data_IF_545614609692
#
_entry.id   IF_545614609692
#
_cell.length_a   1.000
_cell.length_b   1.000
_cell.length_c   1.000
_cell.angle_alpha   90.00
_cell.angle_beta   90.00
_cell.angle_gamma   90.00
#
_symmetry.space_group_name_H-M   'P 1'
#
loop_
_entity.id
_entity.type
_entity.pdbx_description
1 polymer ?
#
# COMPACT_ATOMS: atom_id res chain seq x y z
N UNK A 1 -27.52 -43.76 2.46
CA UNK A 1 -26.18 -43.25 2.26
C UNK A 1 -26.45 -41.81 1.89
N UNK A 2 -25.94 -40.33 2.46
CA UNK A 2 -26.12 -39.78 1.83
C UNK A 2 -24.43 -39.11 1.29
N UNK A 3 -24.61 -39.00 -0.07
CA UNK A 3 -23.20 -38.19 -0.73
C UNK A 3 -23.23 -36.91 -0.28
N UNK A 4 -22.79 -35.94 0.47
CA UNK A 4 -22.11 -34.60 0.39
C UNK A 4 -21.45 -34.57 -1.31
N UNK A 5 -22.05 -33.74 -1.83
CA UNK A 5 -21.68 -32.87 -2.72
C UNK A 5 -21.13 -31.54 -2.16
N UNK A 6 -19.50 -31.85 -2.34
CA UNK A 6 -19.21 -31.11 -1.37
C UNK A 6 -18.47 -29.64 -2.63
N UNK A 7 -18.83 -28.20 -2.29
CA UNK A 7 -17.62 -27.54 -1.73
C UNK A 7 -16.78 -27.07 -2.95
N UNK A 8 -17.30 -26.46 -4.07
CA UNK A 8 -16.94 -25.67 -5.51
C UNK A 8 -17.01 -24.40 -5.08
N UNK A 9 -18.12 -24.39 -3.60
CA UNK A 9 -18.75 -23.23 -3.76
C UNK A 9 -18.24 -21.78 -2.72
N UNK A 10 -17.31 -22.43 -1.78
CA UNK A 10 -16.11 -21.83 -0.76
C UNK A 10 -15.46 -21.11 -1.22
N UNK A 11 -14.86 -21.47 -2.54
CA UNK A 11 -13.59 -20.17 -3.03
C UNK A 11 -14.45 -18.80 -4.27
N UNK A 12 -15.56 -19.05 -4.00
CA UNK A 12 -16.46 -18.37 -4.67
C UNK A 12 -16.50 -17.46 -4.81
N UNK A 13 -16.89 -17.01 -3.31
CA UNK A 13 -18.08 -15.79 -2.63
C UNK A 13 -17.05 -14.58 -2.29
N UNK A 14 -16.16 -14.52 -3.24
CA UNK A 14 -15.44 -13.26 -3.40
C UNK A 14 -15.75 -12.61 -4.45
N UNK A 15 -15.78 -13.21 -5.60
CA UNK A 15 -15.80 -12.66 -7.50
C UNK A 15 -16.60 -13.29 -7.76
N UNK A 16 -18.35 -12.57 -7.12
CA UNK A 16 -19.25 -12.88 -7.78
C UNK A 16 -20.06 -11.88 -8.94
N UNK A 17 -20.31 -12.20 -10.05
CA UNK A 17 -20.90 -12.10 -11.13
C UNK A 17 -20.31 -12.28 -12.95
N UNK A 18 -20.94 -13.02 -13.40
CA UNK A 18 -21.10 -13.34 -14.62
C UNK A 18 -20.06 -12.48 -15.62
N UNK A 19 -19.18 -12.52 -15.54
CA UNK A 19 -17.78 -11.15 -16.37
C UNK A 19 -16.92 -10.81 -15.66
N UNK A 20 -16.74 -11.28 -14.04
CA UNK A 20 -15.82 -10.52 -13.46
C UNK A 20 -14.40 -10.67 -13.67
N UNK A 21 -13.24 -10.00 -13.82
CA UNK A 21 -12.18 -10.00 -13.93
C UNK A 21 -11.21 -10.91 -12.87
N UNK A 22 -11.04 -12.13 -13.23
CA UNK A 22 -10.37 -13.16 -12.78
C UNK A 22 -8.88 -12.52 -12.19
N UNK A 23 -8.19 -13.04 -10.91
CA UNK A 23 -6.94 -13.08 -10.93
C UNK A 23 -6.38 -14.52 -10.70
N UNK A 24 -5.57 -14.92 -11.77
CA UNK A 24 -5.11 -16.46 -11.80
C UNK A 24 -3.89 -16.80 -10.67
N UNK A 25 -3.50 -15.66 -10.56
CA UNK A 25 -1.61 -15.38 -10.14
C UNK A 25 -1.34 -14.62 -9.01
N UNK A 26 -0.74 -14.64 -8.76
CA UNK A 26 -0.48 -13.58 -7.75
C UNK A 26 1.28 -13.88 -7.34
N UNK A 27 1.58 -12.59 -6.78
CA UNK A 27 3.21 -12.65 -6.35
C UNK A 27 3.32 -12.76 -5.00
N UNK A 28 4.77 -13.80 -4.78
CA UNK A 28 5.29 -13.71 -3.14
C UNK A 28 6.33 -12.77 -2.90
N UNK A 29 6.61 -12.44 -1.85
CA UNK A 29 7.53 -11.55 -1.76
C UNK A 29 8.42 -12.35 -0.63
N UNK A 30 9.73 -12.72 -0.80
CA UNK A 30 10.44 -13.52 0.31
C UNK A 30 11.42 -12.46 0.56
N UNK A 31 11.65 -12.46 1.97
CA UNK A 31 12.61 -11.54 2.93
C UNK A 31 13.93 -12.45 2.47
N UNK A 32 13.80 -13.85 2.61
CA UNK A 32 15.55 -14.94 2.75
C UNK A 32 15.68 -14.75 1.10
N UNK A 33 14.91 -14.78 0.19
CA UNK A 33 14.88 -13.99 -1.32
C UNK A 33 15.84 -12.67 -1.80
N UNK A 34 15.31 -11.84 -0.75
CA UNK A 34 15.27 -10.46 -1.30
C UNK A 34 14.40 -10.02 -2.12
N UNK A 35 13.81 -10.44 -2.55
CA UNK A 35 12.51 -10.48 -3.55
C UNK A 35 11.94 -9.49 -3.46
N UNK A 36 11.40 -8.58 -4.60
CA UNK A 36 10.94 -7.31 -4.72
C UNK A 36 10.33 -6.75 -6.28
N UNK A 37 9.80 -5.87 -6.27
CA UNK A 37 9.87 -5.20 -7.60
C UNK A 37 10.17 -3.49 -7.66
N UNK A 38 11.07 -3.05 -8.46
CA UNK A 38 11.64 -1.85 -8.97
C UNK A 38 11.17 -1.74 -10.11
N UNK A 39 10.66 0.11 -9.98
CA UNK A 39 9.90 0.94 -11.51
C UNK A 39 11.26 2.37 -11.13
N UNK A 40 12.10 2.87 -11.81
CA UNK A 40 12.38 4.00 -11.97
C UNK A 40 11.66 4.46 -13.43
N UNK A 41 10.71 5.48 -12.71
CA UNK A 41 9.67 6.39 -14.00
C UNK A 41 10.63 7.76 -14.88
N UNK A 42 10.32 6.92 -16.28
CA UNK A 42 11.51 8.22 -16.36
C UNK A 42 11.41 9.56 -17.17
N UNK A 43 9.95 9.94 -16.13
CA UNK A 43 9.35 11.16 -16.60
C UNK A 43 8.65 11.22 -15.21
N UNK A 44 8.64 12.50 -14.46
CA UNK A 44 7.32 12.49 -13.21
C UNK A 44 6.45 12.47 -13.81
N UNK A 45 5.23 11.90 -13.76
CA UNK A 45 3.83 12.29 -13.28
C UNK A 45 3.22 13.15 -12.32
N UNK A 46 1.94 12.90 -12.31
CA UNK A 46 1.52 13.45 -11.01
C UNK A 46 1.57 12.85 -9.66
N UNK A 47 2.31 14.21 -9.03
CA UNK A 47 2.88 13.91 -7.21
C UNK A 47 1.39 14.37 -6.49
N UNK A 48 0.46 14.80 -7.08
CA UNK A 48 -0.29 15.43 -6.05
C UNK A 48 -1.71 14.65 -6.10
N UNK A 49 -2.01 13.75 -7.53
CA UNK A 49 -3.50 13.36 -7.51
C UNK A 49 -3.25 11.83 -7.82
N UNK A 50 -3.20 10.88 -7.63
CA UNK A 50 -2.94 9.50 -7.43
C UNK A 50 -3.34 8.32 -6.46
N UNK A 51 -3.38 7.12 -7.10
CA UNK A 51 -4.41 6.37 -6.11
C UNK A 51 -3.04 4.87 -6.59
N UNK A 52 -3.22 4.21 -5.43
CA UNK A 52 -2.73 2.82 -5.30
C UNK A 52 -3.81 1.81 -5.10
N UNK A 53 -3.69 0.45 -5.56
CA UNK A 53 -4.77 -0.26 -5.67
C UNK A 53 -4.05 -1.61 -5.73
N UNK A 54 -4.20 -2.70 -4.76
CA UNK A 54 -3.75 -4.00 -4.59
C UNK A 54 -4.61 -4.98 -3.65
N UNK A 55 -4.60 -6.08 -4.28
CA UNK A 55 -4.93 -7.01 -3.00
C UNK A 55 -3.89 -7.49 -2.38
N UNK A 56 -3.56 -7.87 -1.33
CA UNK A 56 -2.58 -7.93 0.01
C UNK A 56 -3.11 -9.24 0.79
N UNK A 57 -1.93 -9.92 0.84
CA UNK A 57 -1.98 -11.50 1.94
C UNK A 57 -0.85 -11.37 2.74
N UNK A 58 -0.82 -11.07 3.85
CA UNK A 58 0.28 -11.30 5.15
C UNK A 58 0.75 -12.64 5.21
N UNK A 59 2.13 -12.33 5.04
CA UNK A 59 3.20 -13.92 5.29
C UNK A 59 3.69 -13.98 6.86
N UNK A 60 3.22 -13.33 8.04
CA UNK A 60 3.58 -12.72 9.36
C UNK A 60 3.14 -11.43 9.87
N UNK A 61 3.74 -11.09 11.15
CA UNK A 61 3.52 -9.85 12.35
C UNK A 61 4.56 -9.57 12.58
N UNK A 62 5.69 -9.88 12.70
CA UNK A 62 7.10 -10.11 13.28
C UNK A 62 7.66 -8.39 12.41
N UNK A 63 7.54 -8.10 11.25
CA UNK A 63 8.00 -7.16 10.24
C UNK A 63 7.03 -6.28 9.96
N UNK A 64 7.44 -4.87 9.03
CA UNK A 64 6.83 -4.19 8.46
C UNK A 64 6.56 -4.57 6.84
N UNK A 65 5.67 -4.88 6.59
CA UNK A 65 5.09 -5.07 5.14
C UNK A 65 4.65 -4.15 4.33
N UNK A 66 6.01 -3.92 2.87
CA UNK A 66 5.47 -2.97 2.13
C UNK A 66 5.45 -2.69 0.81
N UNK A 67 4.27 -2.03 0.85
CA UNK A 67 2.97 -1.74 -0.31
C UNK A 67 3.48 -1.11 -1.26
N UNK A 68 3.90 -0.48 -0.95
CA UNK A 68 4.68 0.73 -2.10
C UNK A 68 5.66 2.09 -1.29
N UNK A 69 6.59 1.78 -2.05
CA UNK A 69 7.69 2.46 -1.34
C UNK A 69 8.11 3.82 -2.49
N UNK A 70 8.17 5.39 -2.27
CA UNK A 70 8.88 5.94 -2.83
C UNK A 70 10.57 6.30 -2.46
N UNK A 71 11.52 5.80 -3.27
CA UNK A 71 12.48 6.26 -2.88
C UNK A 71 13.55 8.06 -2.81
N UNK A 72 14.05 8.63 -2.41
CA UNK A 72 14.61 9.24 -2.57
C UNK A 72 15.87 9.03 -4.00
N UNK A 73 16.03 10.42 -4.76
CA UNK A 73 17.51 10.06 -4.98
C UNK A 73 18.60 10.35 -3.68
N UNK A 74 19.45 9.94 -4.08
CA UNK A 74 20.41 9.58 -3.43
C UNK A 74 21.74 10.86 -2.88
N UNK A 75 21.39 12.11 -4.02
CA UNK A 75 21.69 13.06 -4.03
C UNK A 75 20.89 14.39 -3.50
N UNK A 76 19.59 13.58 -3.15
CA UNK A 76 18.67 14.94 -2.56
C UNK A 76 18.49 14.58 -1.36
N UNK A 77 18.23 15.81 -0.64
CA UNK A 77 18.17 16.18 1.04
C UNK A 77 16.88 15.12 1.29
N UNK A 78 16.64 14.60 2.04
CA UNK A 78 15.41 13.74 2.84
C UNK A 78 14.28 14.63 3.24
N UNK A 79 12.93 14.16 2.73
CA UNK A 79 11.82 15.04 3.11
C UNK A 79 10.43 14.62 2.77
N UNK A 80 9.58 14.92 3.20
CA UNK A 80 8.39 14.48 3.02
C UNK A 80 7.88 14.62 1.26
N UNK A 81 8.32 15.69 0.32
CA UNK A 81 8.86 15.15 -1.17
C UNK A 81 9.07 13.99 -1.78
N UNK A 82 10.17 13.56 -1.32
CA UNK A 82 11.22 12.88 -1.94
C UNK A 82 11.04 11.42 -1.40
N UNK A 83 10.78 11.33 -0.18
CA UNK A 83 10.72 10.01 0.54
C UNK A 83 8.79 9.53 0.93
N UNK A 84 8.51 8.60 0.86
CA UNK A 84 7.26 7.98 0.94
C UNK A 84 7.02 6.45 0.86
N UNK A 85 6.21 6.13 2.26
CA UNK A 85 5.59 4.54 2.54
C UNK A 85 4.19 4.47 2.82
N UNK A 86 4.22 3.49 1.98
CA UNK A 86 2.73 2.64 2.15
C UNK A 86 2.51 1.39 2.48
N UNK A 87 1.95 1.06 3.50
CA UNK A 87 2.77 -0.52 3.99
C UNK A 87 2.16 -1.21 5.60
N UNK A 88 2.22 -2.04 5.67
CA UNK A 88 1.37 -3.00 6.81
C UNK A 88 2.72 -2.73 8.11
N UNK A 89 2.14 -2.34 8.98
CA UNK A 89 2.84 -2.59 10.57
C UNK A 89 3.49 -3.72 10.50
N UNK A 90 4.05 -4.29 11.75
CA UNK A 90 3.97 -5.33 11.94
C UNK A 90 2.64 -5.93 12.68
N UNK A 91 2.60 -4.58 14.01
CA UNK A 91 1.40 -5.19 14.44
C UNK A 91 -0.06 -5.17 13.67
N UNK A 92 0.29 -5.09 12.06
CA UNK A 92 -0.97 -5.53 11.08
C UNK A 92 -2.20 -3.49 10.98
N UNK A 93 -1.75 -2.69 11.44
CA UNK A 93 -1.81 -1.50 11.24
C UNK A 93 -1.27 -0.87 9.76
N UNK A 94 -2.47 -0.39 8.86
CA UNK A 94 -2.20 0.03 7.24
C UNK A 94 -1.68 1.73 7.76
N UNK A 95 -0.61 1.50 7.40
CA UNK A 95 0.32 3.36 7.34
C UNK A 95 1.17 3.23 6.01
N UNK A 96 0.33 5.04 6.04
CA UNK A 96 1.10 6.05 4.88
C UNK A 96 1.70 7.07 5.66
N UNK A 97 3.37 7.20 5.34
CA UNK A 97 4.04 8.16 5.67
C UNK A 97 5.06 8.90 4.84
N UNK A 98 5.18 10.01 4.84
CA UNK A 98 6.63 10.62 4.26
C UNK A 98 7.62 10.20 5.33
N UNK A 99 8.95 11.17 5.45
CA UNK A 99 9.80 10.95 5.95
C UNK A 99 9.90 11.14 6.91
N UNK A 100 9.27 12.57 7.10
CA UNK A 100 9.28 12.82 8.94
C UNK A 100 7.79 13.15 9.26
N UNK A 101 6.33 12.67 8.28
CA UNK A 101 5.80 13.00 8.57
C UNK A 101 4.58 11.73 8.58
N UNK A 102 3.79 11.27 9.40
CA UNK A 102 3.31 9.86 9.57
C UNK A 102 1.65 10.84 9.32
N UNK A 103 1.16 10.68 7.70
CA UNK A 103 -0.18 10.59 7.55
C UNK A 103 -1.01 10.64 7.90
N UNK A 104 -1.54 9.02 7.76
CA UNK A 104 -2.14 7.88 8.28
C UNK A 104 -1.80 6.54 8.89
N UNK A 105 -1.95 6.48 9.87
CA UNK A 105 -1.92 5.00 10.55
C UNK A 105 -3.44 4.60 11.21
N UNK A 106 -4.27 3.52 10.58
CA UNK A 106 -5.44 2.84 11.04
C UNK A 106 -5.57 2.58 12.29
N UNK A 107 -6.13 2.85 13.18
CA UNK A 107 -7.24 1.87 14.41
C UNK A 107 -6.73 0.29 14.16
N UNK A 108 -8.00 0.24 12.88
CA UNK A 108 -7.88 -1.18 12.29
C UNK A 108 -6.90 -2.01 12.21
N UNK A 109 -6.54 -2.80 12.54
CA UNK A 109 -5.42 -3.57 12.29
C UNK A 109 -5.73 -5.28 11.55
N UNK A 110 -4.71 -5.43 10.78
CA UNK A 110 -5.23 -6.47 9.51
C UNK A 110 -4.25 -8.05 10.26
N UNK A 111 -5.34 -9.08 11.06
CA UNK A 111 -4.81 -10.11 11.80
C UNK A 111 -4.79 -11.40 11.33
N UNK A 112 -5.72 -11.57 10.47
CA UNK A 112 -6.18 -12.94 9.87
C UNK A 112 -4.97 -13.23 8.39
N UNK A 113 -3.56 -13.74 8.38
CA UNK A 113 -3.14 -14.02 7.82
C UNK A 113 -3.17 -14.86 6.85
N UNK A 114 -4.75 -15.59 6.83
CA UNK A 114 -4.83 -16.36 5.57
C UNK A 114 -5.93 -15.52 4.72
N UNK A 115 -6.38 -14.13 5.38
CA UNK A 115 -7.63 -13.24 4.45
C UNK A 115 -6.68 -12.66 3.28
N UNK A 116 -6.81 -12.52 2.19
CA UNK A 116 -6.86 -11.65 1.32
C UNK A 116 -7.82 -9.96 1.47
N UNK A 117 -6.49 -9.37 1.27
CA UNK A 117 -7.44 -8.11 1.92
C UNK A 117 -7.39 -7.07 0.74
N UNK A 118 -8.43 -6.26 0.07
CA UNK A 118 -7.79 -5.08 -0.87
C UNK A 118 -7.88 -4.20 -0.44
N UNK A 119 -6.70 -3.74 -0.33
CA UNK A 119 -6.92 -1.91 -0.53
C UNK A 119 -6.23 -0.95 -1.02
N UNK A 120 -6.93 0.17 -0.77
CA UNK A 120 -6.74 1.40 -1.71
C UNK A 120 -6.23 2.19 -1.16
N UNK A 121 -5.49 2.91 -1.36
CA UNK A 121 -4.47 4.30 -1.03
C UNK A 121 -5.39 5.73 -2.42
N UNK A 122 -6.08 6.68 -1.75
CA UNK A 122 -6.26 7.79 -2.83
C UNK A 122 -5.99 8.89 -2.43
N UNK A 123 -5.13 9.31 -2.76
CA UNK A 123 -4.11 10.89 -3.02
C UNK A 123 -4.90 11.61 -3.49
N UNK A 124 -5.08 12.89 -3.09
CA UNK A 124 -5.27 14.11 -3.58
C UNK A 124 -4.86 15.33 -2.90
N UNK A 125 -3.75 15.90 -2.97
CA UNK A 125 -3.48 16.95 -2.38
C UNK A 125 -3.78 18.22 -2.96
N UNK A 126 -4.85 18.45 -3.78
CA UNK A 126 -5.93 19.71 -4.34
C UNK A 126 -7.10 19.83 -3.91
N UNK A 127 -7.32 19.08 -2.75
CA UNK A 127 -8.56 19.04 -2.23
C UNK A 127 -8.78 20.49 -0.84
N UNK A 128 -9.64 20.92 -1.02
CA UNK A 128 -9.54 22.03 0.25
C UNK A 128 -9.80 22.06 1.34
N UNK A 129 -10.62 20.75 1.38
CA UNK A 129 -10.54 19.90 2.79
C UNK A 129 -9.52 18.99 2.65
N UNK A 130 -8.73 19.05 4.32
CA UNK A 130 -8.28 18.91 4.28
C UNK A 130 -7.63 17.24 4.50
N UNK A 131 -9.04 16.60 5.38
CA UNK A 131 -9.58 15.57 5.39
C UNK A 131 -9.98 14.64 4.17
N UNK A 132 -10.02 15.15 3.32
CA UNK A 132 -9.95 15.03 1.40
C UNK A 132 -8.94 14.25 1.12
N UNK A 133 -7.57 14.85 1.22
CA UNK A 133 -6.37 14.60 0.90
C UNK A 133 -5.59 13.32 0.45
N UNK A 134 -6.33 12.33 1.89
CA UNK A 134 -5.84 11.24 1.76
C UNK A 134 -6.99 9.93 2.16
N UNK A 135 -7.15 9.28 1.61
CA UNK A 135 -8.35 8.31 2.08
C UNK A 135 -7.56 6.74 1.67
N UNK A 136 -7.77 5.93 2.62
CA UNK A 136 -7.68 4.42 2.87
C UNK A 136 -9.33 3.81 2.79
N UNK A 137 -8.98 2.93 1.93
CA UNK A 137 -10.09 2.23 1.70
C UNK A 137 -9.82 0.50 2.06
N UNK A 138 -10.36 -0.64 2.47
CA UNK A 138 -10.63 -1.57 2.96
C UNK A 138 -11.85 -2.40 2.63
N UNK A 139 -11.04 -3.35 1.54
CA UNK A 139 -12.49 -4.26 1.18
C UNK A 139 -13.52 -3.13 0.62
N UNK A 140 -13.33 -2.19 -0.19
CA UNK A 140 -14.05 -1.27 -0.40
C UNK A 140 -14.82 -0.63 0.54
N UNK A 141 -14.63 -0.42 1.83
CA UNK A 141 -15.37 0.73 2.89
C UNK A 141 -14.04 1.16 2.96
N UNK A 142 -14.18 2.69 3.11
CA UNK A 142 -13.38 3.67 3.87
C UNK A 142 -13.18 3.49 5.45
N UNK A 143 -12.02 3.45 5.14
CA UNK A 143 -11.64 3.69 6.88
C UNK A 143 -11.81 5.42 7.43
N UNK A 144 -12.25 5.39 8.48
CA UNK A 144 -12.66 6.72 9.08
C UNK A 144 -11.83 7.24 10.02
N UNK A 145 -11.46 5.86 11.21
CA UNK A 145 -10.74 5.57 12.09
C UNK A 145 -9.15 5.57 12.35
N UNK A 146 -8.53 6.13 12.82
CA UNK A 146 -6.69 6.61 12.61
C UNK A 146 -6.14 6.75 13.93
N UNK A 147 -5.06 6.06 14.39
CA UNK A 147 -4.35 6.30 15.52
C UNK A 147 -3.57 7.60 15.19
N UNK A 148 -3.32 7.92 13.81
CA UNK A 148 -2.41 8.99 13.44
C UNK A 148 -3.39 9.41 12.40
N UNK A 149 -3.49 11.02 12.38
CA UNK A 149 -4.13 11.40 11.37
C UNK A 149 -3.66 13.02 10.87
N UNK A 150 -2.73 12.94 10.11
CA UNK A 150 -2.15 14.25 9.21
C UNK A 150 -2.55 14.69 7.92
N UNK A 151 -2.43 16.15 7.59
CA UNK A 151 -2.11 15.79 6.13
C UNK A 151 -1.32 17.04 5.57
N UNK A 152 -0.92 16.65 4.62
CA UNK A 152 0.01 17.52 3.68
C UNK A 152 -0.70 18.61 3.74
N UNK A 153 0.45 19.67 3.19
CA UNK A 153 -1.16 21.22 2.69
C UNK A 153 -1.64 21.14 1.52
N UNK A 154 -2.41 22.13 0.88
CA UNK A 154 -3.05 21.88 -0.11
C UNK A 154 -1.97 22.31 -1.20
N UNK A 155 -2.35 21.13 -2.45
CA UNK A 155 -1.15 21.23 -3.63
C UNK A 155 0.68 20.68 -2.95
N UNK A 156 0.19 20.18 -1.76
CA UNK A 156 1.78 19.42 -1.61
C UNK A 156 2.56 18.32 -2.88
N UNK A 157 3.56 18.55 -3.17
CA UNK A 157 4.34 17.03 -3.94
C UNK A 157 4.67 16.69 -3.27
N UNK A 158 3.64 15.34 -3.27
CA UNK A 158 4.63 14.45 -2.38
C UNK A 158 5.92 13.80 -3.18
N UNK A 159 6.05 12.71 -2.57
CA UNK A 159 7.29 11.85 -3.16
C UNK A 159 7.03 10.39 -4.06
N UNK A 160 6.22 10.02 -4.70
CA UNK A 160 5.15 9.12 -5.42
C UNK A 160 5.29 9.95 -6.74
N UNK A 161 5.68 9.13 -8.04
CA UNK A 161 5.34 9.87 -9.43
C UNK A 161 7.34 10.35 -9.98
N UNK A 162 7.71 10.44 -8.84
CA UNK A 162 9.02 11.29 -9.57
C UNK A 162 9.97 9.97 -10.63
N UNK A 163 11.32 10.85 -10.96
CA UNK A 163 12.12 10.03 -11.14
C UNK A 163 13.17 9.21 -10.30
N UNK A 164 12.32 8.91 -9.37
CA UNK A 164 13.48 8.18 -8.49
C UNK A 164 12.63 6.92 -7.99
N UNK A 165 13.72 5.62 -7.89
CA UNK A 165 13.33 4.64 -7.44
C UNK A 165 11.80 3.87 -6.48
N UNK A 166 10.93 3.74 -7.36
CA UNK A 166 9.78 2.74 -6.14
C UNK A 166 9.70 1.42 -6.45
N UNK A 167 9.36 1.05 -5.26
CA UNK A 167 9.69 -1.02 -4.80
C UNK A 167 7.97 -0.95 -4.27
N UNK A 168 8.15 -2.35 -4.43
CA UNK A 168 6.73 -3.30 -3.68
C UNK A 168 7.42 -4.56 -3.28
N UNK A 169 7.57 -4.73 -2.23
CA UNK A 169 7.82 -5.96 -1.75
C UNK A 169 8.96 -5.46 -0.97
N UNK A 170 9.83 -4.27 -0.97
CA UNK A 170 10.86 -4.00 -0.12
C UNK A 170 11.23 -2.44 0.14
N UNK A 171 11.56 -2.14 1.26
CA UNK A 171 12.01 -0.54 1.53
C UNK A 171 13.44 -0.22 0.94
N UNK A 172 12.78 0.75 0.09
CA UNK A 172 14.56 1.67 -0.43
C UNK A 172 14.66 2.75 -0.06
N UNK A 173 15.96 2.86 0.46
CA UNK A 173 16.14 4.28 1.32
C UNK A 173 18.00 4.57 0.38
N UNK A 174 17.96 5.65 -0.55
CA UNK A 174 19.04 6.51 -0.59
C UNK A 174 20.05 4.99 -1.45
N UNK A 175 18.90 4.51 -2.35
CA UNK A 175 19.62 3.25 -3.07
C UNK A 175 20.01 2.13 -2.38
N UNK A 176 19.51 1.84 -1.01
CA UNK A 176 19.90 0.40 -0.33
C UNK A 176 18.83 0.16 -0.14
N UNK A 177 18.58 -1.08 -0.83
CA UNK A 177 16.98 -2.01 -0.36
C UNK A 177 17.69 -2.67 0.82
N UNK A 178 16.27 -2.53 1.97
CA UNK A 178 16.24 -2.82 3.17
C UNK A 178 15.27 -3.97 2.78
N UNK A 179 15.19 -5.19 3.01
CA UNK A 179 14.12 -6.20 3.07
C UNK A 179 13.43 -6.43 4.83
N UNK A 180 12.24 -6.29 4.89
CA UNK A 180 11.56 -6.66 6.43
C UNK A 180 12.13 -7.96 7.05
#
# INVERSE_FOLDING_TARGET
>A
MAHFHNNALIGSSGQGGAGGFQIDRSLRFEKSNNSYLNRTPSSAGNRRTWTWSGWVKRAGHDSDHHLFVADKDPSASLGNSTFGRFYIESGGAIRYSGYTAAYRTTTQVLRDQSAWYHIVLAVDTTQATDDDRIKIYLNGSQITDFDTKNNPTQNFDLAYNQTTPHTIGARSRSGTIAHW
#
